data_IF_854394299976
#
_entry.id   IF_854394299976
#
_cell.length_a   1.000
_cell.length_b   1.000
_cell.length_c   1.000
_cell.angle_alpha   90.00
_cell.angle_beta   90.00
_cell.angle_gamma   90.00
#
_symmetry.space_group_name_H-M   'P 1'
#
loop_
_entity.id
_entity.type
_entity.pdbx_description
1 polymer ?
#
# COMPACT_ATOMS: atom_id res chain seq x y z
N UNK A 1 40.25 -33.59 8.86
CA UNK A 1 39.54 -32.30 9.58
C UNK A 1 38.32 -32.24 8.78
N UNK A 2 36.88 -32.46 9.32
CA UNK A 2 35.50 -32.19 8.69
C UNK A 2 35.80 -30.55 8.32
N UNK A 3 35.04 -30.40 7.04
CA UNK A 3 34.68 -29.07 6.34
C UNK A 3 33.28 -28.98 6.36
N UNK A 4 32.68 -27.95 7.32
CA UNK A 4 31.26 -27.64 6.91
C UNK A 4 30.62 -27.84 6.00
N UNK A 5 29.60 -29.09 5.67
CA UNK A 5 29.20 -28.67 4.34
C UNK A 5 27.75 -27.80 4.15
N UNK A 6 27.56 -26.45 3.34
CA UNK A 6 26.73 -25.35 3.45
C UNK A 6 26.19 -26.22 1.78
N UNK A 7 25.07 -27.21 3.00
CA UNK A 7 23.56 -26.80 2.09
C UNK A 7 22.78 -26.05 1.93
N UNK A 8 22.06 -25.61 0.65
CA UNK A 8 21.18 -25.22 0.86
C UNK A 8 20.13 -25.45 1.99
N UNK A 9 19.52 -24.66 2.91
CA UNK A 9 18.14 -25.64 3.57
C UNK A 9 17.25 -25.98 3.14
N UNK A 10 16.45 -27.06 3.94
CA UNK A 10 15.93 -28.16 2.78
C UNK A 10 14.49 -27.53 2.27
N UNK A 11 13.92 -26.21 4.00
CA UNK A 11 13.27 -25.78 3.49
C UNK A 11 12.99 -24.75 2.68
N UNK A 12 14.28 -24.18 2.23
CA UNK A 12 14.18 -23.10 1.17
C UNK A 12 14.25 -23.75 0.04
N UNK A 13 14.48 -24.69 -0.08
CA UNK A 13 14.13 -25.58 -1.81
C UNK A 13 12.59 -25.83 -1.81
N UNK A 14 11.92 -25.64 -0.85
CA UNK A 14 10.86 -26.03 -0.90
C UNK A 14 9.88 -24.72 -1.04
N UNK A 15 10.48 -23.99 -0.42
CA UNK A 15 10.20 -22.01 -0.53
C UNK A 15 9.89 -22.30 -2.64
N UNK A 16 11.25 -22.79 -2.83
CA UNK A 16 11.95 -22.29 -4.53
C UNK A 16 10.70 -23.09 -5.36
N UNK A 17 10.04 -23.96 -4.63
CA UNK A 17 9.08 -25.32 -5.58
C UNK A 17 8.25 -24.62 -6.06
N UNK A 18 7.55 -23.74 -4.48
CA UNK A 18 6.26 -23.38 -4.48
C UNK A 18 6.02 -22.36 -5.28
N UNK A 19 7.06 -21.53 -5.21
CA UNK A 19 7.36 -19.81 -5.97
C UNK A 19 7.29 -20.57 -7.43
N UNK A 20 8.20 -21.70 -7.52
CA UNK A 20 8.05 -21.89 -9.28
C UNK A 20 6.89 -22.28 -9.65
N UNK A 21 6.02 -23.29 -8.88
CA UNK A 21 4.49 -23.15 -9.51
C UNK A 21 4.08 -22.00 -9.60
N UNK A 22 4.02 -21.36 -8.60
CA UNK A 22 2.94 -20.30 -9.06
C UNK A 22 3.46 -18.87 -9.96
N UNK A 23 4.88 -19.08 -10.49
CA UNK A 23 4.99 -18.17 -11.51
C UNK A 23 4.81 -19.19 -12.84
N UNK A 24 4.70 -20.18 -12.41
CA UNK A 24 4.03 -21.17 -13.58
C UNK A 24 2.96 -21.18 -14.35
N UNK A 25 2.18 -20.74 -13.40
CA UNK A 25 0.58 -20.76 -13.41
C UNK A 25 0.10 -21.96 -12.91
N UNK A 26 1.44 -23.42 -12.34
CA UNK A 26 0.54 -24.24 -11.53
C UNK A 26 -0.25 -24.02 -10.16
N UNK A 27 0.13 -23.19 -9.45
CA UNK A 27 -0.70 -22.68 -8.29
C UNK A 27 -1.14 -21.23 -8.75
N UNK A 28 -2.32 -21.19 -8.44
CA UNK A 28 -3.12 -19.95 -8.45
C UNK A 28 -3.77 -18.97 -7.32
N UNK A 29 -4.23 -17.95 -7.06
CA UNK A 29 -5.19 -17.13 -6.01
C UNK A 29 -6.02 -18.35 -5.35
N UNK A 30 -5.98 -18.57 -4.52
CA UNK A 30 -6.68 -19.50 -3.83
C UNK A 30 -6.86 -20.69 -3.74
N UNK A 31 -6.13 -21.33 -4.57
CA UNK A 31 -5.52 -22.61 -4.81
C UNK A 31 -5.30 -23.24 -3.25
N UNK A 32 -5.81 -24.67 -2.90
CA UNK A 32 -5.79 -25.26 -1.26
C UNK A 32 -3.64 -26.12 -2.07
N UNK A 33 -3.04 -26.01 -1.66
CA UNK A 33 -1.79 -26.91 -1.44
C UNK A 33 -2.02 -28.07 -0.67
N UNK A 34 -1.28 -29.14 -1.35
CA UNK A 34 -1.04 -30.52 -0.85
C UNK A 34 -1.13 -30.08 1.00
N UNK A 35 -1.94 -31.37 1.32
CA UNK A 35 -1.38 -31.70 3.10
C UNK A 35 -0.23 -31.89 3.22
N UNK A 36 0.56 -31.23 4.66
CA UNK A 36 1.63 -31.38 4.96
C UNK A 36 2.32 -33.07 4.80
N UNK A 37 1.57 -34.44 5.06
CA UNK A 37 1.72 -35.37 4.49
C UNK A 37 1.94 -35.23 2.95
N UNK A 38 1.14 -35.17 2.25
CA UNK A 38 1.42 -35.57 1.10
C UNK A 38 2.59 -34.86 0.35
N UNK A 39 2.68 -33.26 0.99
CA UNK A 39 4.07 -32.73 0.95
C UNK A 39 5.53 -33.54 0.73
N UNK A 40 5.42 -34.07 2.38
CA UNK A 40 6.29 -34.76 2.86
C UNK A 40 6.20 -35.92 1.59
N UNK A 41 5.70 -36.56 1.08
CA UNK A 41 5.86 -37.85 0.21
C UNK A 41 6.07 -37.62 -0.71
N UNK A 42 5.59 -36.66 -1.39
CA UNK A 42 6.40 -36.12 -3.09
C UNK A 42 7.28 -35.41 -2.86
N UNK A 43 7.67 -34.64 -1.99
CA UNK A 43 9.29 -34.17 -2.09
C UNK A 43 9.93 -34.85 -1.39
N UNK A 44 9.73 -36.16 -0.57
CA UNK A 44 10.84 -36.77 0.07
C UNK A 44 11.54 -36.41 1.67
N UNK A 45 11.43 -35.03 2.04
CA UNK A 45 11.72 -33.90 2.83
C UNK A 45 11.23 -34.77 4.67
N UNK A 46 11.78 -34.23 5.41
CA UNK A 46 11.13 -34.32 6.80
C UNK A 46 9.85 -33.64 6.77
N UNK A 47 9.15 -33.31 7.82
CA UNK A 47 7.70 -33.05 8.23
C UNK A 47 8.17 -31.67 8.63
N UNK A 48 9.53 -31.31 9.70
CA UNK A 48 9.95 -30.16 10.36
C UNK A 48 10.26 -29.19 8.86
N UNK A 49 10.88 -29.09 8.00
CA UNK A 49 11.17 -28.73 6.73
C UNK A 49 9.72 -28.30 5.75
N UNK A 50 9.09 -29.15 5.61
CA UNK A 50 7.87 -28.83 5.33
C UNK A 50 7.17 -27.77 6.30
N UNK A 51 6.98 -27.72 7.59
CA UNK A 51 6.75 -26.70 8.28
C UNK A 51 6.88 -25.41 8.30
N UNK A 52 8.55 -25.57 8.40
CA UNK A 52 9.18 -24.29 8.43
C UNK A 52 8.84 -23.43 6.99
N UNK A 53 8.88 -24.25 5.65
CA UNK A 53 8.55 -23.47 4.47
C UNK A 53 7.21 -22.70 4.34
N UNK A 54 5.90 -23.89 4.63
CA UNK A 54 4.75 -23.05 5.20
C UNK A 54 4.80 -22.25 5.92
N UNK A 55 5.46 -22.31 6.89
CA UNK A 55 5.43 -20.91 8.32
C UNK A 55 6.16 -19.37 7.26
N UNK A 56 7.19 -20.02 6.99
CA UNK A 56 7.56 -18.77 5.68
C UNK A 56 7.07 -18.30 4.84
N UNK A 57 6.30 -19.14 4.04
CA UNK A 57 5.60 -18.45 2.98
C UNK A 57 4.17 -17.68 3.71
N UNK A 58 4.06 -18.10 4.69
CA UNK A 58 2.77 -17.87 5.97
C UNK A 58 3.17 -16.00 6.16
N UNK A 59 4.17 -15.90 6.83
CA UNK A 59 4.85 -14.91 7.30
C UNK A 59 4.64 -13.86 6.11
N UNK A 60 5.45 -14.16 5.20
CA UNK A 60 5.41 -13.47 3.86
C UNK A 60 4.62 -13.00 3.25
N UNK A 61 2.92 -14.02 3.60
CA UNK A 61 1.46 -13.59 3.31
C UNK A 61 1.41 -14.23 1.82
N UNK A 62 2.67 -15.00 1.17
CA UNK A 62 1.92 -15.78 0.09
C UNK A 62 1.11 -17.00 0.18
N UNK A 63 0.38 -17.54 1.14
CA UNK A 63 0.01 -18.74 1.96
C UNK A 63 -1.34 -17.99 2.94
N UNK A 64 -2.04 -18.90 3.46
CA UNK A 64 -2.54 -18.43 4.72
C UNK A 64 -3.29 -20.15 4.90
N UNK A 65 -2.72 -20.19 5.99
CA UNK A 65 -3.33 -21.53 7.12
C UNK A 65 -4.57 -21.61 7.44
N UNK A 66 -5.66 -22.57 6.93
CA UNK A 66 -6.89 -22.45 8.04
C UNK A 66 -6.50 -23.60 9.27
N UNK A 67 -7.13 -23.46 9.74
CA UNK A 67 -7.29 -24.57 11.01
C UNK A 67 -8.44 -25.55 10.42
N UNK A 68 -7.94 -27.08 10.50
CA UNK A 68 -8.72 -28.02 9.87
C UNK A 68 -8.70 -27.94 8.26
N UNK A 69 -9.06 -26.87 7.95
CA UNK A 69 -8.76 -26.94 6.20
C UNK A 69 -7.62 -27.09 5.04
N UNK A 70 -6.72 -26.14 5.38
CA UNK A 70 -4.91 -26.75 5.56
C UNK A 70 -4.24 -25.42 4.52
N UNK A 71 -3.43 -25.74 4.16
CA UNK A 71 -2.69 -24.13 3.51
C UNK A 71 -3.36 -23.92 1.93
N UNK A 72 -3.72 -22.60 2.19
CA UNK A 72 -4.03 -21.88 0.41
C UNK A 72 -3.41 -20.59 -0.06
N UNK A 73 -3.26 -21.27 -1.18
CA UNK A 73 -2.51 -19.52 -1.74
C UNK A 73 -3.37 -18.44 -1.62
N UNK A 74 -2.53 -16.92 -1.20
CA UNK A 74 -3.61 -16.50 -0.72
C UNK A 74 -4.66 -15.82 -2.07
N UNK A 75 -5.87 -15.19 -2.16
CA UNK A 75 -6.70 -15.07 -2.98
C UNK A 75 -6.83 -13.41 -2.89
N UNK A 76 -6.41 -12.63 -1.45
CA UNK A 76 -6.36 -10.89 -1.64
C UNK A 76 -5.16 -10.75 -0.87
N UNK A 77 -4.17 -9.59 -1.21
CA UNK A 77 -2.85 -9.35 -0.86
C UNK A 77 -3.23 -8.24 0.26
N UNK A 78 -3.30 -8.37 1.28
CA UNK A 78 -3.48 -7.07 2.41
C UNK A 78 -2.70 -5.95 2.28
N UNK A 79 -2.96 -4.80 3.52
CA UNK A 79 -1.34 -3.46 3.66
C UNK A 79 -0.72 -4.27 4.32
N UNK A 80 -0.65 -5.76 5.42
CA UNK A 80 0.03 -6.15 6.13
C UNK A 80 1.43 -7.30 5.25
N UNK A 81 1.54 -7.34 3.88
CA UNK A 81 2.51 -7.80 3.32
C UNK A 81 3.40 -6.15 3.21
N UNK A 82 2.73 -5.15 3.52
CA UNK A 82 4.10 -4.24 3.07
C UNK A 82 4.63 -3.15 4.04
N UNK A 83 3.97 -3.90 5.45
CA UNK A 83 4.54 -3.50 6.29
C UNK A 83 6.00 -3.69 6.94
N UNK A 84 6.22 -4.92 6.83
CA UNK A 84 7.97 -4.83 7.03
C UNK A 84 8.64 -3.89 6.06
N UNK A 85 8.24 -3.77 4.99
CA UNK A 85 8.82 -2.51 4.15
C UNK A 85 9.11 -1.31 4.72
N UNK A 86 8.11 -1.15 4.89
CA UNK A 86 7.50 0.07 6.28
C UNK A 86 8.70 0.69 6.81
N UNK A 87 8.91 -1.01 7.85
CA UNK A 87 10.43 -1.00 8.62
C UNK A 87 11.31 -0.80 8.35
N UNK A 88 11.43 -1.33 7.15
CA UNK A 88 12.95 -1.21 6.38
C UNK A 88 13.23 0.03 6.04
N UNK A 89 12.27 0.94 5.62
CA UNK A 89 12.47 2.54 5.45
C UNK A 89 12.67 3.60 6.67
N UNK A 90 11.68 2.77 7.72
CA UNK A 90 12.06 3.41 9.13
C UNK A 90 13.52 3.45 9.33
N UNK A 91 14.32 2.25 9.59
CA UNK A 91 15.70 1.83 10.10
C UNK A 91 16.92 2.47 9.18
N UNK A 92 16.08 2.64 7.48
CA UNK A 92 17.62 3.24 6.88
C UNK A 92 17.43 4.83 7.10
N UNK A 93 16.51 5.22 7.61
CA UNK A 93 16.67 6.50 7.92
C UNK A 93 15.86 7.23 6.70
N UNK A 94 15.45 7.24 5.80
CA UNK A 94 14.48 7.82 4.66
C UNK A 94 14.26 9.06 4.71
N UNK A 95 14.63 9.86 4.00
CA UNK A 95 15.36 11.58 4.93
C UNK A 95 13.46 11.62 3.95
N UNK A 96 12.68 13.19 4.24
CA UNK A 96 11.52 13.52 3.91
C UNK A 96 11.68 14.47 2.43
N UNK A 97 12.92 14.09 1.87
CA UNK A 97 13.04 14.65 0.44
C UNK A 97 12.48 13.27 -0.34
N UNK A 98 13.31 12.23 0.19
CA UNK A 98 12.61 10.68 -0.47
C UNK A 98 11.86 10.30 -0.82
N UNK A 99 10.74 10.49 0.61
CA UNK A 99 9.18 10.09 0.53
C UNK A 99 8.62 11.15 -0.15
N UNK A 100 8.52 12.56 -0.31
CA UNK A 100 7.90 13.15 -0.62
C UNK A 100 8.08 13.25 -2.51
N UNK A 101 9.24 13.36 -2.92
CA UNK A 101 9.76 12.80 -4.45
C UNK A 101 8.52 11.76 -4.76
N UNK A 102 8.97 10.04 -3.87
CA UNK A 102 8.45 8.81 -3.82
C UNK A 102 6.09 9.66 -4.03
N UNK A 103 6.05 10.01 -3.24
CA UNK A 103 4.62 10.78 -3.13
C UNK A 103 4.32 11.26 -4.76
N UNK A 104 5.08 12.17 -4.91
CA UNK A 104 4.95 13.01 -5.61
C UNK A 104 4.93 12.28 -7.83
N UNK A 105 5.70 11.30 -7.72
CA UNK A 105 5.60 10.87 -8.43
C UNK A 105 4.07 9.95 -8.79
N UNK A 106 3.97 8.77 -7.43
CA UNK A 106 3.14 8.32 -7.46
C UNK A 106 1.61 8.69 -7.54
N UNK A 107 1.51 9.73 -6.56
CA UNK A 107 -0.54 9.86 -6.46
C UNK A 107 -0.48 10.82 -7.33
N UNK A 108 0.68 11.89 -8.29
CA UNK A 108 0.07 12.41 -9.38
C UNK A 108 -0.01 11.78 -10.50
N UNK A 109 0.53 10.61 -11.20
CA UNK A 109 -0.03 9.10 -12.03
C UNK A 109 -0.84 8.53 -11.63
N UNK A 110 -1.11 8.55 -10.14
CA UNK A 110 -2.16 7.27 -9.49
C UNK A 110 -3.72 8.31 -9.79
N UNK A 111 -3.54 9.93 -9.96
CA UNK A 111 -4.68 10.56 -9.89
C UNK A 111 -5.17 11.09 -11.72
N UNK A 112 -4.10 10.67 -12.20
CA UNK A 112 -3.81 10.99 -14.00
C UNK A 112 -5.15 9.32 -14.45
N UNK A 113 -4.41 8.32 -13.80
CA UNK A 113 -5.23 6.70 -14.21
C UNK A 113 -6.72 7.15 -13.58
N UNK A 114 -6.57 7.51 -11.89
CA UNK A 114 -8.28 7.24 -11.78
C UNK A 114 -9.42 8.04 -12.30
N UNK A 115 -8.58 8.94 -13.18
CA UNK A 115 -9.69 9.77 -14.20
C UNK A 115 -10.64 9.27 -15.10
N UNK A 116 -9.36 8.10 -15.66
CA UNK A 116 -9.93 7.34 -16.45
C UNK A 116 -11.21 6.06 -16.21
N UNK A 117 -10.24 5.51 -14.88
CA UNK A 117 -11.06 4.50 -14.45
C UNK A 117 -11.76 4.35 -12.87
N UNK A 118 -12.71 5.54 -12.82
CA UNK A 118 -13.29 6.12 -11.52
C UNK A 118 -14.90 5.55 -11.15
N UNK A 119 -14.88 4.71 -10.45
CA UNK A 119 -16.34 4.36 -10.75
C UNK A 119 -17.55 5.37 -10.09
N UNK A 120 -18.66 5.81 -9.96
CA UNK A 120 -19.62 6.34 -9.58
C UNK A 120 -19.78 6.16 -8.19
N UNK A 121 -19.31 4.89 -7.95
CA UNK A 121 -19.60 4.38 -6.19
C UNK A 121 -17.94 5.25 -5.67
N UNK A 122 -16.83 4.85 -6.04
CA UNK A 122 -15.58 5.79 -5.66
C UNK A 122 -15.76 7.15 -5.65
N UNK A 123 -16.63 7.70 -6.81
CA UNK A 123 -16.87 9.24 -6.65
C UNK A 123 -17.67 9.78 -5.15
N UNK A 124 -18.42 8.89 -5.12
CA UNK A 124 -19.27 8.69 -3.83
C UNK A 124 -18.79 8.90 -2.66
N UNK A 125 -18.13 7.79 -2.24
CA UNK A 125 -16.80 7.82 -1.21
C UNK A 125 -15.92 9.22 -1.40
N UNK A 126 -15.42 9.65 -2.35
CA UNK A 126 -14.88 10.84 -2.45
C UNK A 126 -15.38 12.58 -2.06
N UNK A 127 -16.23 12.31 -2.55
CA UNK A 127 -17.53 13.32 -2.30
C UNK A 127 -17.73 13.31 -1.05
N UNK A 128 -18.23 12.22 0.04
CA UNK A 128 -18.57 12.16 1.07
C UNK A 128 -17.19 12.75 2.25
N UNK A 129 -15.71 12.08 1.51
CA UNK A 129 -14.70 12.30 2.60
C UNK A 129 -14.36 13.69 2.53
N UNK A 130 -14.74 14.37 1.13
CA UNK A 130 -14.74 16.10 1.33
C UNK A 130 -15.71 16.74 2.15
N UNK A 131 -16.92 15.92 2.36
CA UNK A 131 -18.06 16.59 2.69
C UNK A 131 -17.79 16.55 4.77
N UNK A 132 -16.58 15.69 4.75
CA UNK A 132 -16.38 15.37 5.81
C UNK A 132 -15.41 16.61 6.64
N UNK A 133 -14.68 16.33 5.45
CA UNK A 133 -13.30 17.56 5.95
C UNK A 133 -13.54 18.72 6.10
N UNK A 134 -15.01 19.18 5.06
CA UNK A 134 -15.29 20.90 5.14
C UNK A 134 -15.96 21.01 6.74
N UNK A 135 -17.04 19.73 7.29
CA UNK A 135 -17.70 19.69 8.30
C UNK A 135 -16.71 19.46 9.71
N UNK A 136 -15.45 19.44 9.92
CA UNK A 136 -14.82 18.76 10.75
C UNK A 136 -13.61 20.10 11.51
N UNK A 137 -13.50 20.15 12.78
CA UNK A 137 -12.36 21.03 13.20
C UNK A 137 -11.34 20.15 14.02
N UNK A 138 -11.27 19.14 14.27
CA UNK A 138 -10.16 17.90 14.68
C UNK A 138 -9.64 17.60 13.65
N UNK A 139 -8.48 17.76 14.08
CA UNK A 139 -7.47 17.75 13.18
C UNK A 139 -6.95 16.63 13.05
N UNK A 140 -7.28 15.72 13.99
CA UNK A 140 -6.57 13.94 13.83
C UNK A 140 -7.79 13.42 13.12
N UNK A 141 -9.06 14.38 13.27
CA UNK A 141 -10.39 13.19 11.99
C UNK A 141 -9.75 14.04 10.79
N UNK A 142 -9.39 15.02 10.56
CA UNK A 142 -8.77 15.57 9.11
C UNK A 142 -7.53 15.37 8.58
N UNK A 143 -6.25 14.37 9.64
CA UNK A 143 -5.54 13.89 8.76
C UNK A 143 -6.04 12.81 8.50
N UNK A 144 -6.75 11.95 9.12
CA UNK A 144 -7.94 10.64 8.80
C UNK A 144 -7.93 11.01 7.00
N UNK A 145 -9.13 12.03 7.13
CA UNK A 145 -9.36 12.31 6.27
C UNK A 145 -8.85 12.68 4.41
N UNK A 146 -7.91 13.38 5.12
CA UNK A 146 -6.88 13.56 4.05
C UNK A 146 -6.09 12.39 3.32
N UNK A 147 -5.54 11.62 4.61
CA UNK A 147 -4.96 9.73 4.03
C UNK A 147 -6.31 9.19 3.31
N UNK A 148 -7.44 9.29 3.88
CA UNK A 148 -8.03 8.65 2.46
C UNK A 148 -8.55 8.92 1.45
N UNK A 149 -8.62 10.34 1.58
CA UNK A 149 -9.02 11.15 0.12
C UNK A 149 -7.85 10.73 -0.80
N UNK A 150 -6.75 10.68 -0.66
CA UNK A 150 -5.40 10.15 -1.39
C UNK A 150 -5.60 8.73 -1.42
N UNK A 151 -6.07 8.27 -0.62
CA UNK A 151 -6.04 6.19 -0.73
C UNK A 151 -6.77 6.03 -1.53
N UNK A 152 -7.82 6.72 -1.13
CA UNK A 152 -9.27 6.14 -2.67
C UNK A 152 -9.14 6.39 -3.81
N UNK A 153 -8.25 7.87 -4.42
CA UNK A 153 -7.93 8.19 -5.44
C UNK A 153 -6.42 7.20 -5.80
N UNK A 154 -6.12 6.72 -5.18
CA UNK A 154 -4.84 5.22 -5.67
C UNK A 154 -5.42 4.07 -5.77
N UNK A 155 -6.72 3.59 -5.06
CA UNK A 155 -7.47 2.61 -5.19
C UNK A 155 -8.14 3.12 -6.83
N UNK A 156 -8.69 4.09 -6.79
CA UNK A 156 -9.65 4.19 -8.27
C UNK A 156 -8.40 3.83 -9.70
N UNK A 157 -7.13 4.40 -9.00
CA UNK A 157 -6.21 4.19 -10.53
C UNK A 157 -6.63 2.77 -10.30
N UNK A 158 -7.25 1.48 -10.28
CA UNK A 158 -7.18 0.23 -10.31
C UNK A 158 -5.68 -0.26 -10.95
N UNK A 159 -4.78 0.48 -10.01
CA UNK A 159 -3.53 -0.12 -10.34
C UNK A 159 -3.11 -1.24 -9.12
N UNK A 160 -3.17 -2.51 -9.22
CA UNK A 160 -2.75 -3.35 -7.87
C UNK A 160 -1.11 -2.80 -7.26
N UNK A 161 -0.04 -2.23 -8.49
CA UNK A 161 1.35 -2.17 -8.27
C UNK A 161 1.48 -1.00 -7.64
N UNK A 162 0.49 0.13 -8.44
CA UNK A 162 1.29 1.64 -7.84
C UNK A 162 0.51 1.61 -6.38
N UNK A 163 -0.95 0.98 -6.00
CA UNK A 163 -1.49 1.46 -4.69
C UNK A 163 -0.54 0.53 -3.55
N UNK A 164 0.25 -0.65 -4.07
CA UNK A 164 0.80 -1.25 -3.06
C UNK A 164 2.23 -0.72 -2.75
N UNK A 165 2.70 -0.19 -3.57
CA UNK A 165 3.76 0.86 -3.23
C UNK A 165 3.47 2.11 -2.27
N UNK A 166 2.44 2.69 -2.64
CA UNK A 166 1.48 3.40 -1.52
C UNK A 166 1.74 3.07 -0.60
N UNK A 167 0.93 1.85 0.09
CA UNK A 167 0.65 1.33 0.91
C UNK A 167 2.24 0.93 2.10
N UNK A 168 2.90 0.59 0.91
CA UNK A 168 3.94 0.28 1.35
C UNK A 168 5.07 1.55 1.94
N UNK A 169 4.68 3.09 1.76
CA UNK A 169 5.21 3.98 2.16
C UNK A 169 4.19 4.75 2.97
N UNK A 170 2.86 4.09 3.78
CA UNK A 170 1.69 4.82 4.12
C UNK A 170 2.62 5.38 5.15
N UNK A 171 2.83 4.56 6.10
CA UNK A 171 3.46 5.11 7.60
C UNK A 171 3.99 6.05 7.56
N UNK A 172 5.01 6.31 6.73
CA UNK A 172 6.16 7.26 6.46
C UNK A 172 5.26 8.61 5.87
N UNK A 173 4.13 8.49 5.14
CA UNK A 173 3.70 9.54 4.35
C UNK A 173 2.36 9.85 5.73
N UNK A 174 1.91 8.77 6.03
CA UNK A 174 1.10 9.39 7.31
C UNK A 174 2.01 10.69 7.86
N UNK A 175 3.08 10.18 8.71
CA UNK A 175 3.69 11.06 8.94
C UNK A 175 4.36 12.54 8.53
N UNK A 176 4.32 12.48 7.33
CA UNK A 176 4.61 13.86 6.61
C UNK A 176 3.15 14.61 6.95
N UNK A 177 1.94 13.76 5.90
CA UNK A 177 0.23 14.64 6.05
C UNK A 177 0.52 15.16 8.02
N UNK A 178 0.71 14.19 8.80
CA UNK A 178 -0.14 15.01 9.85
C UNK A 178 1.16 15.95 10.40
N UNK A 179 2.52 16.23 10.36
CA UNK A 179 3.12 16.98 10.35
C UNK A 179 2.81 18.60 9.43
N UNK A 180 2.16 18.22 8.06
CA UNK A 180 2.03 19.62 7.14
C UNK A 180 0.78 19.93 8.11
N UNK A 181 -0.15 19.51 8.23
CA UNK A 181 -1.76 20.13 8.93
C UNK A 181 -1.63 20.40 10.35
N UNK A 182 -0.61 20.11 11.34
CA UNK A 182 -0.24 20.66 12.55
C UNK A 182 0.54 21.92 11.96
N UNK A 183 1.62 22.16 11.30
CA UNK A 183 2.19 23.26 11.29
C UNK A 183 1.08 24.13 10.25
N UNK A 184 0.23 24.31 9.49
CA UNK A 184 -1.09 24.62 9.02
C UNK A 184 -1.62 25.39 10.00
N UNK A 185 -1.77 24.71 10.86
CA UNK A 185 -3.04 25.00 12.22
C UNK A 185 -1.93 25.47 13.19
N UNK A 186 -1.17 25.67 13.20
CA UNK A 186 -0.20 26.56 14.25
C UNK A 186 -0.19 27.65 13.91
N UNK A 187 0.41 27.81 12.57
CA UNK A 187 0.04 29.18 11.66
C UNK A 187 -0.88 30.00 11.76
N UNK A 188 -2.59 29.35 12.31
CA UNK A 188 -3.38 30.29 12.34
C UNK A 188 -4.16 31.29 11.09
N UNK A 189 -3.35 30.46 9.72
CA UNK A 189 -3.69 30.90 8.62
C UNK A 189 -4.99 30.54 8.32
N UNK A 190 -6.26 30.75 8.35
CA UNK A 190 -7.45 30.41 8.07
C UNK A 190 -7.57 29.94 6.50
N UNK A 191 -7.04 31.16 5.76
CA UNK A 191 -6.69 30.72 4.43
C UNK A 191 -5.96 29.25 4.14
N UNK A 192 -5.22 29.26 4.59
CA UNK A 192 -4.88 27.50 4.10
C UNK A 192 -5.25 26.32 4.49
N UNK A 193 -6.39 26.21 5.68
CA UNK A 193 -7.09 25.14 5.53
C UNK A 193 -7.84 25.50 4.57
N UNK A 194 -8.90 26.36 4.01
CA UNK A 194 -9.77 27.18 2.89
C UNK A 194 -9.26 26.25 1.62
N UNK A 195 -7.86 26.71 1.45
CA UNK A 195 -7.09 26.59 0.30
C UNK A 195 -7.12 24.91 -0.26
N UNK A 196 -6.75 24.32 0.62
CA UNK A 196 -6.44 22.73 1.15
C UNK A 196 -8.05 22.12 0.75
N UNK A 197 -9.18 22.80 0.92
CA UNK A 197 -10.39 22.14 1.04
C UNK A 197 -10.37 22.08 -0.58
N UNK A 198 -9.97 23.60 -1.18
CA UNK A 198 -10.53 24.04 -2.31
C UNK A 198 -9.65 23.01 -3.19
N UNK A 199 -8.91 22.17 -3.06
CA UNK A 199 -7.52 21.97 -3.79
C UNK A 199 -8.41 20.63 -3.87
N UNK A 200 -8.87 19.99 -2.60
CA UNK A 200 -9.24 18.53 -2.65
C UNK A 200 -10.72 18.49 -4.01
N UNK A 201 -11.42 19.85 -3.54
CA UNK A 201 -12.46 19.94 -4.30
C UNK A 201 -12.43 19.92 -5.86
N UNK A 202 -11.46 20.85 -6.42
CA UNK A 202 -10.79 20.65 -7.88
C UNK A 202 -10.36 19.46 -7.98
N UNK A 203 -9.09 18.79 -7.40
CA UNK A 203 -9.43 17.10 -7.76
C UNK A 203 -10.46 16.05 -8.07
N UNK A 204 -11.54 16.27 -6.96
CA UNK A 204 -12.44 15.51 -7.26
C UNK A 204 -13.29 15.93 -8.39
N UNK A 205 -13.17 17.34 -8.68
CA UNK A 205 -14.34 17.60 -10.25
C UNK A 205 -13.35 17.33 -11.36
N UNK A 206 -11.68 17.05 -11.41
CA UNK A 206 -11.24 16.95 -12.75
C UNK A 206 -11.55 15.13 -12.72
N UNK A 207 -11.13 14.19 -11.56
CA UNK A 207 -12.03 13.33 -11.65
C UNK A 207 -12.96 12.62 -12.30
N UNK A 208 -14.41 13.69 -11.67
CA UNK A 208 -15.53 13.28 -12.15
C UNK A 208 -15.82 13.82 -13.42
N UNK A 209 -15.24 14.74 -14.07
CA UNK A 209 -15.25 15.09 -15.41
C UNK A 209 -14.35 14.26 -16.58
N UNK A 210 -13.39 13.50 -16.02
CA UNK A 210 -12.54 12.04 -16.53
C UNK A 210 -11.04 12.78 -17.00
N UNK A 211 -10.69 13.93 -16.67
CA UNK A 211 -9.97 14.91 -17.18
C UNK A 211 -8.21 14.01 -16.37
N UNK A 212 -8.24 13.48 -17.19
CA UNK A 212 -6.78 12.80 -16.99
C UNK A 212 -5.56 14.05 -16.42
N UNK A 213 -5.30 14.98 -17.38
CA UNK A 213 -4.38 15.45 -17.26
C UNK A 213 -4.71 17.03 -16.32
N UNK A 214 -5.82 17.28 -15.84
CA UNK A 214 -5.91 18.51 -15.02
C UNK A 214 -5.87 17.77 -13.26
N UNK A 215 -6.20 16.40 -13.37
CA UNK A 215 -6.39 15.80 -12.62
C UNK A 215 -4.90 15.63 -12.07
N UNK A 216 -3.54 15.13 -12.80
CA UNK A 216 -3.03 15.34 -12.96
C UNK A 216 -1.74 16.09 -12.33
N UNK A 217 -2.34 17.14 -12.55
CA UNK A 217 -1.94 18.69 -12.56
C UNK A 217 -2.11 19.53 -11.50
N UNK A 218 -3.48 18.87 -10.91
CA UNK A 218 -4.10 19.76 -9.72
C UNK A 218 -3.31 18.77 -8.04
N UNK A 219 -3.27 17.49 -8.52
CA UNK A 219 -2.64 16.72 -7.84
C UNK A 219 -1.26 17.26 -6.84
N UNK A 220 -0.16 17.14 -8.26
CA UNK A 220 0.82 18.04 -7.97
C UNK A 220 0.75 19.24 -7.61
N UNK A 221 0.06 20.28 -7.82
CA UNK A 221 -0.09 21.59 -7.36
C UNK A 221 -0.52 21.31 -5.89
N UNK A 222 -1.49 20.82 -5.58
CA UNK A 222 -1.86 20.46 -3.95
C UNK A 222 -0.89 19.44 -3.09
N UNK A 223 0.20 18.48 -3.66
CA UNK A 223 1.21 18.49 -3.05
C UNK A 223 2.45 19.56 -2.77
N UNK A 224 2.64 19.96 -3.85
CA UNK A 224 3.67 21.54 -3.67
C UNK A 224 3.34 22.11 -2.87
N UNK A 225 2.14 22.17 -2.73
CA UNK A 225 1.21 23.20 -1.24
C UNK A 225 1.50 22.95 0.05
N UNK A 226 1.27 21.31 -0.17
CA UNK A 226 1.30 20.80 1.48
C UNK A 226 3.30 20.43 1.74
N UNK A 227 3.79 20.49 0.60
CA UNK A 227 4.93 20.21 0.75
C UNK A 227 5.76 21.79 1.69
N UNK A 228 5.34 23.24 1.28
CA UNK A 228 6.07 24.49 1.84
C UNK A 228 5.69 24.70 3.44
N UNK A 229 4.84 23.64 4.03
CA UNK A 229 4.74 23.30 5.38
C UNK A 229 5.92 22.14 6.24
N UNK A 230 6.10 21.73 5.23
CA UNK A 230 7.21 20.97 5.57
C UNK A 230 8.53 20.87 6.11
N UNK A 231 8.73 22.55 5.63
CA UNK A 231 10.20 23.20 5.69
C UNK A 231 11.26 22.97 5.24
N UNK A 232 10.70 22.92 3.71
CA UNK A 232 11.98 22.82 2.96
C UNK A 232 12.40 24.29 2.30
#
# INVERSE_FOLDING_TARGET
MFMPIKNAKVYEQVIEQIKTMIISGNLQKGDKLPSERELVDQLKVSRTSIREALRALEIVGLIKCKQGEGNFIRDNFDNSLFEPLSLVFMLEKSNKEDIIEVRRIIEVEAAALAAKRITKEQLKKLEYIIDEIKNSEDEKILVKLDKNFHYEIAQASNNFILLNIINSCSTLIDSLIQNARYKIKIMKNFDNKKELLDQHEKIYLALKEKDSKLASKLMNEHLEFSEKFLGM
#
